data_IF_826633884144
#
_entry.id   IF_826633884144
#
_cell.length_a   1.000
_cell.length_b   1.000
_cell.length_c   1.000
_cell.angle_alpha   90.00
_cell.angle_beta   90.00
_cell.angle_gamma   90.00
#
_symmetry.space_group_name_H-M   'P 1'
#
loop_
_entity.id
_entity.type
_entity.pdbx_description
1 polymer ?
#
# COMPACT_ATOMS: atom_id res chain seq x y z
N UNK A 1 27.46 -17.10 -13.78
CA UNK A 1 27.34 -15.85 -12.84
C UNK A 1 26.59 -14.90 -13.19
N UNK A 2 25.36 -14.89 -13.07
CA UNK A 2 24.80 -13.58 -12.62
C UNK A 2 24.62 -12.63 -11.97
N UNK A 3 25.14 -11.39 -12.54
CA UNK A 3 25.72 -10.05 -11.68
C UNK A 3 24.31 -9.58 -11.42
N UNK A 4 24.50 -8.97 -10.25
CA UNK A 4 23.55 -7.77 -9.54
C UNK A 4 22.05 -7.29 -10.70
N UNK A 5 21.04 -7.09 -10.54
CA UNK A 5 20.03 -6.08 -11.27
C UNK A 5 19.86 -5.22 -9.95
N UNK A 6 21.02 -3.64 -10.36
CA UNK A 6 20.35 -2.68 -9.57
C UNK A 6 20.21 -1.93 -10.88
N UNK A 7 18.77 -1.79 -11.00
CA UNK A 7 18.06 -0.97 -11.67
C UNK A 7 17.51 0.06 -10.38
N UNK A 8 18.19 0.85 -9.82
CA UNK A 8 18.16 2.72 -8.94
C UNK A 8 17.16 3.34 -9.82
N UNK A 9 15.52 3.11 -10.48
CA UNK A 9 15.22 4.06 -11.49
C UNK A 9 14.44 4.81 -9.92
N UNK A 10 14.78 6.05 -9.87
CA UNK A 10 14.41 7.06 -9.63
C UNK A 10 12.85 7.57 -10.22
N UNK A 11 11.75 6.79 -9.90
CA UNK A 11 10.83 7.62 -10.27
C UNK A 11 10.41 8.06 -8.59
N UNK A 12 10.03 9.82 -8.94
CA UNK A 12 9.61 10.28 -8.16
C UNK A 12 8.12 10.07 -7.98
N UNK A 13 7.52 9.00 -7.70
CA UNK A 13 6.39 8.00 -7.47
C UNK A 13 5.38 8.88 -6.30
N UNK A 14 4.52 10.00 -6.75
CA UNK A 14 3.71 10.22 -5.47
C UNK A 14 3.28 9.05 -4.57
N UNK A 15 3.56 9.00 -2.98
CA UNK A 15 3.49 7.79 -2.77
C UNK A 15 1.77 8.76 -2.34
N UNK A 16 1.04 7.56 -2.58
CA UNK A 16 -0.51 7.57 -2.05
C UNK A 16 -0.61 6.70 -0.71
N UNK A 17 -1.82 6.89 -0.28
CA UNK A 17 -1.94 5.90 0.89
C UNK A 17 -1.85 5.04 0.72
N UNK A 18 -2.56 4.24 -0.03
CA UNK A 18 -2.53 2.66 -0.49
C UNK A 18 -1.23 2.08 -1.02
N UNK A 19 -0.41 2.71 -1.70
CA UNK A 19 1.14 2.26 -1.73
C UNK A 19 2.21 2.37 -0.52
N UNK A 20 1.33 3.51 0.80
CA UNK A 20 1.92 3.71 1.64
C UNK A 20 1.47 2.26 2.53
N UNK A 21 0.48 2.30 2.69
CA UNK A 21 -0.19 0.96 3.60
C UNK A 21 0.45 -0.22 3.11
N UNK A 22 0.60 -0.40 1.67
CA UNK A 22 1.46 -2.01 1.11
C UNK A 22 2.30 -2.09 1.78
N UNK A 23 3.24 -0.67 1.67
CA UNK A 23 5.04 -0.92 1.28
C UNK A 23 5.59 -1.12 3.09
N UNK A 24 5.04 0.10 3.63
CA UNK A 24 5.32 0.26 5.29
C UNK A 24 4.69 -0.24 6.33
N UNK A 25 3.48 -0.40 6.04
CA UNK A 25 2.49 -0.90 6.93
C UNK A 25 2.73 -2.68 7.14
N UNK A 26 2.24 -2.87 5.46
CA UNK A 26 1.90 -4.36 5.54
C UNK A 26 3.32 -5.15 4.93
N UNK A 27 4.45 -4.52 4.65
CA UNK A 27 5.53 -4.46 3.70
C UNK A 27 5.58 -5.90 3.09
N UNK A 28 4.65 -5.71 1.82
CA UNK A 28 4.54 -6.77 0.95
C UNK A 28 4.50 -6.15 -0.20
N UNK A 29 4.48 -7.34 -1.14
CA UNK A 29 4.45 -7.13 -2.96
C UNK A 29 2.84 -6.58 -2.98
N UNK A 30 2.68 -6.11 -4.05
CA UNK A 30 1.16 -5.89 -4.69
C UNK A 30 0.55 -7.35 -5.00
N UNK A 31 1.19 -8.32 -5.36
CA UNK A 31 0.55 -9.48 -5.57
C UNK A 31 0.10 -10.33 -4.20
N UNK A 32 1.15 -10.26 -3.06
CA UNK A 32 0.58 -10.51 -1.63
C UNK A 32 -0.19 -9.97 -0.95
N UNK A 33 0.15 -8.10 -1.06
CA UNK A 33 -1.39 -7.56 -0.78
C UNK A 33 -2.70 -7.86 -1.50
N UNK A 34 -2.41 -8.71 -2.61
CA UNK A 34 -4.08 -8.58 -3.44
C UNK A 34 -4.44 -9.88 -2.57
N UNK A 35 -3.83 -10.56 -2.09
CA UNK A 35 -3.94 -12.03 -1.49
C UNK A 35 -4.80 -11.45 -0.50
N UNK A 36 -4.13 -10.74 0.71
CA UNK A 36 -4.45 -10.09 1.68
C UNK A 36 -5.90 -9.23 1.61
N UNK A 37 -5.94 -8.71 0.82
CA UNK A 37 -7.33 -8.10 0.82
C UNK A 37 -8.64 -8.63 0.05
N UNK A 38 -8.40 -10.10 -0.88
CA UNK A 38 -9.04 -10.67 -0.98
C UNK A 38 -9.61 -10.20 -2.36
N UNK A 39 -8.34 -9.49 -3.07
CA UNK A 39 -8.82 -9.07 -4.54
C UNK A 39 -7.83 -9.28 -5.58
N UNK A 40 -7.90 -8.63 -6.99
CA UNK A 40 -6.68 -9.07 -7.78
C UNK A 40 -5.40 -8.03 -7.76
N UNK A 41 -4.10 -7.99 -7.90
CA UNK A 41 -3.05 -7.61 -7.95
C UNK A 41 -3.20 -5.99 -9.08
N UNK A 42 -4.37 -6.63 -9.96
CA UNK A 42 -4.85 -5.29 -11.22
C UNK A 42 -5.65 -4.47 -10.23
N UNK A 43 -6.23 -4.99 -9.26
CA UNK A 43 -7.05 -3.97 -8.69
C UNK A 43 -6.13 -3.00 -7.39
N UNK A 44 -5.51 -3.65 -6.77
CA UNK A 44 -3.92 -3.08 -6.10
C UNK A 44 -3.51 -1.66 -6.84
N UNK A 45 -2.75 -2.25 -8.22
CA UNK A 45 -2.64 -1.43 -9.08
C UNK A 45 -3.25 -0.34 -9.24
N UNK A 46 -4.26 -0.66 -9.40
CA UNK A 46 -5.79 0.71 -9.64
C UNK A 46 -5.80 1.81 -8.55
N UNK A 47 -5.52 1.01 -7.17
CA UNK A 47 -5.53 2.03 -6.01
C UNK A 47 -4.05 2.44 -5.94
N UNK A 48 -3.14 2.10 -6.04
CA UNK A 48 -2.05 2.97 -6.16
C UNK A 48 -2.14 3.65 -7.51
N UNK A 49 -2.72 4.01 -8.37
CA UNK A 49 -2.60 4.87 -9.44
C UNK A 49 -3.99 6.15 -8.97
N UNK A 50 -4.56 6.31 -7.73
CA UNK A 50 -5.67 7.29 -7.08
C UNK A 50 -6.87 6.29 -7.61
N UNK A 51 -7.07 5.47 -7.54
CA UNK A 51 -8.94 4.69 -7.34
C UNK A 51 -8.80 4.30 -6.11
N UNK A 52 -10.07 5.15 -5.86
CA UNK A 52 -10.00 4.65 -4.11
C UNK A 52 -10.64 3.45 -4.34
N UNK A 53 -10.42 2.39 -2.73
CA UNK A 53 -11.06 1.41 -2.70
C UNK A 53 -12.56 1.36 -1.98
N UNK A 54 -13.37 -0.10 -2.56
CA UNK A 54 -14.52 0.35 -1.79
C UNK A 54 -14.60 0.15 -0.33
N UNK A 55 -15.65 0.30 0.11
CA UNK A 55 -16.10 0.12 1.97
C UNK A 55 -15.33 -1.29 2.04
N UNK A 56 -15.76 -2.26 1.46
CA UNK A 56 -15.61 -3.65 1.61
C UNK A 56 -14.49 -4.20 1.64
N UNK A 57 -13.86 -3.61 0.84
CA UNK A 57 -12.33 -3.36 0.68
C UNK A 57 -11.39 -2.85 1.70
N UNK A 58 -11.72 -1.70 1.96
CA UNK A 58 -10.88 -1.01 3.03
C UNK A 58 -11.22 -1.96 4.32
N UNK A 59 -12.56 -2.64 4.51
CA UNK A 59 -13.07 -3.79 5.46
C UNK A 59 -11.98 -4.79 5.59
N UNK A 60 -12.16 -5.75 4.47
CA UNK A 60 -10.94 -6.24 4.20
C UNK A 60 -9.38 -6.07 4.50
N UNK A 61 -9.01 -4.79 4.42
CA UNK A 61 -7.97 -4.42 4.68
C UNK A 61 -7.39 -4.47 6.29
N UNK A 62 -8.79 -3.48 6.76
CA UNK A 62 -8.80 -3.76 8.32
C UNK A 62 -8.38 -4.87 8.72
N UNK A 63 -9.42 -5.66 8.82
CA UNK A 63 -9.37 -6.89 9.15
C UNK A 63 -8.30 -7.98 9.09
N UNK A 64 -7.35 -7.99 7.92
CA UNK A 64 -6.39 -8.43 7.48
C UNK A 64 -4.90 -7.35 8.65
N UNK A 65 -4.85 -6.31 8.53
CA UNK A 65 -4.03 -5.48 9.56
C UNK A 65 -4.49 -6.21 11.22
N UNK A 66 -5.49 -6.00 11.84
CA UNK A 66 -5.88 -6.93 13.17
C UNK A 66 -5.94 -8.34 13.30
N UNK A 67 -6.04 -9.28 11.96
CA UNK A 67 -5.42 -10.65 12.16
C UNK A 67 -3.72 -10.72 12.59
N UNK A 68 -2.93 -9.68 11.59
CA UNK A 68 -1.59 -10.13 12.19
C UNK A 68 -1.48 -8.55 13.16
N UNK A 69 -2.20 -8.39 14.28
CA UNK A 69 -1.54 -8.03 15.29
C UNK A 69 -0.63 -6.12 14.64
N UNK A 70 -1.21 -5.83 13.62
CA UNK A 70 -0.64 -4.76 13.28
C UNK A 70 -1.53 -3.59 13.53
N UNK A 71 -0.76 -2.53 14.30
CA UNK A 71 -1.45 -1.41 14.86
C UNK A 71 -1.92 -0.69 13.80
N UNK A 72 -3.37 -0.73 13.62
CA UNK A 72 -3.73 -0.03 12.55
C UNK A 72 -4.59 1.58 12.90
N UNK A 73 -4.52 2.16 12.35
CA UNK A 73 -5.34 3.67 12.03
C UNK A 73 -5.86 3.77 10.92
N UNK A 74 -7.45 3.87 11.07
CA UNK A 74 -7.76 4.53 9.68
C UNK A 74 -7.77 5.81 9.01
N UNK A 75 -6.95 6.83 9.89
CA UNK A 75 -6.10 7.56 8.79
C UNK A 75 -5.16 7.10 7.74
N UNK A 76 -4.58 6.25 7.51
CA UNK A 76 -3.55 5.29 6.98
C UNK A 76 -4.60 5.90 5.41
N UNK A 77 -5.76 5.55 5.76
CA UNK A 77 -6.43 5.92 4.17
C UNK A 77 -6.14 6.98 3.25
N UNK A 78 -6.60 8.07 4.22
CA UNK A 78 -6.58 9.55 4.01
C UNK A 78 -5.32 10.18 4.09
N UNK A 79 -4.54 10.41 4.83
CA UNK A 79 -3.28 10.65 4.86
C UNK A 79 -2.59 10.89 3.48
N UNK A 80 -2.07 11.90 2.79
CA UNK A 80 -0.94 12.06 2.18
C UNK A 80 0.32 12.30 2.62
N UNK A 81 0.99 11.02 2.28
CA UNK A 81 2.36 10.98 3.03
C UNK A 81 3.51 11.86 2.73
N UNK A 82 2.94 12.75 1.30
CA UNK A 82 3.63 13.73 0.61
C UNK A 82 3.38 15.29 1.33
N UNK A 83 2.38 15.15 2.66
CA UNK A 83 2.02 16.29 3.68
C UNK A 83 3.02 16.15 4.69
N UNK A 84 2.65 15.00 5.14
CA UNK A 84 3.10 14.45 6.48
C UNK A 84 4.93 14.81 6.64
N UNK A 85 5.79 14.80 5.43
CA UNK A 85 6.82 15.33 5.48
C UNK A 85 7.83 16.70 5.76
N UNK A 86 6.52 17.55 4.69
CA UNK A 86 6.82 18.76 5.06
C UNK A 86 5.98 19.11 6.43
N UNK A 87 5.84 18.37 7.17
CA UNK A 87 5.11 19.59 8.79
C UNK A 87 6.14 19.19 9.80
N UNK A 88 7.29 18.69 9.55
CA UNK A 88 8.31 18.55 10.47
C UNK A 88 9.71 19.04 10.34
#
# INVERSE_FOLDING_TARGET
MRLQIIRLRIISVRMNAMKHIRKNVFRVTQAEFAVVAGVTQATVSRWENGVAPSLEEMQAIRSAASAREIDWNDALFFDDPAEAETAA
#
